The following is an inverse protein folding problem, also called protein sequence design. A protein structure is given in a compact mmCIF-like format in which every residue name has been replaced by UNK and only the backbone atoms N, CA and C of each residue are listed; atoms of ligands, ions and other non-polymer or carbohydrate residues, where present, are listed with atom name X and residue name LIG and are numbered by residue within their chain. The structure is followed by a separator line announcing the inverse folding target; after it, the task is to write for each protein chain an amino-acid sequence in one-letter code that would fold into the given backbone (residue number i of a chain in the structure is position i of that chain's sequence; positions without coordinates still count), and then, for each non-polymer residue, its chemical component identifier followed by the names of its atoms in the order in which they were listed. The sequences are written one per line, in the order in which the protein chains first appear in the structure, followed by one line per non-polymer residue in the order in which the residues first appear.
data_IF_379434114913
#
_entry.id   IF_379434114913
#
_cell.length_a   1.000
_cell.length_b   1.000
_cell.length_c   1.000
_cell.angle_alpha   90.00
_cell.angle_beta   90.00
_cell.angle_gamma   90.00
#
_symmetry.space_group_name_H-M   'P 1'
#
loop_
_entity.id
_entity.type
_entity.pdbx_description
1 polymer ?
#
# COMPACT_ATOMS: atom_id res chain seq x y z
N UNK A 1 -17.18 36.04 -40.57
CA UNK A 1 -17.51 35.07 -40.23
C UNK A 1 -17.08 33.76 -39.86
N UNK A 2 -17.03 32.84 -38.94
CA UNK A 2 -16.07 31.97 -39.18
C UNK A 2 -17.49 30.52 -39.29
N UNK A 3 -17.31 29.47 -40.25
CA UNK A 3 -18.16 28.81 -40.96
C UNK A 3 -18.15 27.74 -40.15
N UNK A 4 -19.19 26.69 -40.07
CA UNK A 4 -19.28 25.64 -39.20
C UNK A 4 -18.57 24.33 -39.67
N UNK A 5 -18.16 24.87 -41.60
CA UNK A 5 -17.69 23.83 -42.17
C UNK A 5 -16.10 23.74 -41.80
N UNK A 6 -15.88 25.17 -40.98
CA UNK A 6 -14.45 25.14 -40.61
C UNK A 6 -14.37 24.05 -39.26
N UNK A 7 -15.05 24.14 -38.75
CA UNK A 7 -15.14 23.14 -37.73
C UNK A 7 -15.08 21.64 -38.21
N UNK A 8 -15.25 21.47 -39.10
CA UNK A 8 -15.46 20.14 -40.16
C UNK A 8 -14.57 19.62 -41.08
N UNK A 9 -13.71 20.82 -41.69
CA UNK A 9 -12.75 20.99 -42.33
C UNK A 9 -11.43 20.10 -41.71
N UNK A 10 -10.71 19.59 -41.49
CA UNK A 10 -9.35 18.99 -41.10
C UNK A 10 -8.74 19.94 -42.15
N UNK A 11 -8.28 20.50 -41.76
CA UNK A 11 -7.09 21.61 -42.21
C UNK A 11 -5.92 20.22 -41.96
N UNK A 12 -4.27 20.75 -42.99
CA UNK A 12 -3.53 19.74 -43.29
C UNK A 12 -3.24 19.28 -41.70
N UNK A 13 -2.64 17.64 -41.86
CA UNK A 13 -2.41 17.50 -40.33
C UNK A 13 -1.03 17.79 -40.35
N UNK A 14 -1.21 19.30 -39.30
CA UNK A 14 -0.16 19.78 -38.42
C UNK A 14 0.84 18.49 -37.83
N UNK A 15 2.07 18.34 -38.41
CA UNK A 15 3.10 17.83 -38.05
C UNK A 15 3.82 18.52 -36.39
N UNK A 16 3.37 17.79 -35.34
CA UNK A 16 4.08 17.90 -34.24
C UNK A 16 5.47 16.88 -33.95
N UNK A 17 6.12 17.25 -32.72
CA UNK A 17 7.04 16.72 -32.66
C UNK A 17 6.77 15.77 -31.79
N UNK A 18 7.31 14.00 -31.28
CA UNK A 18 7.39 13.42 -31.05
C UNK A 18 7.94 13.25 -29.78
N UNK A 19 6.76 13.18 -28.55
CA UNK A 19 7.33 12.75 -27.07
C UNK A 19 6.93 11.56 -26.30
N UNK A 20 7.83 11.31 -25.68
CA UNK A 20 8.19 9.69 -24.64
C UNK A 20 8.37 10.18 -23.52
N UNK A 21 7.83 9.15 -22.49
CA UNK A 21 8.18 9.56 -21.21
C UNK A 21 9.08 9.10 -21.15
N UNK A 22 10.73 9.67 -20.74
CA UNK A 22 11.70 9.09 -20.41
C UNK A 22 11.89 8.32 -18.86
N UNK A 23 12.30 7.07 -18.75
CA UNK A 23 12.39 6.19 -17.08
C UNK A 23 13.47 5.84 -17.00
N UNK A 24 14.41 6.34 -15.86
CA UNK A 24 15.42 5.79 -15.62
C UNK A 24 15.61 5.39 -14.11
N UNK A 25 16.57 4.36 -13.65
CA UNK A 25 16.72 4.09 -12.59
C UNK A 25 17.90 4.50 -11.64
N UNK A 26 18.12 5.03 -11.42
CA UNK A 26 19.23 5.79 -10.53
C UNK A 26 19.64 5.43 -9.17
N UNK A 27 21.02 5.59 -8.77
CA UNK A 27 21.31 5.16 -7.51
C UNK A 27 22.46 6.43 -7.39
N UNK A 28 22.33 7.06 -5.72
CA UNK A 28 23.11 7.80 -5.15
C UNK A 28 24.32 7.16 -5.02
N UNK A 29 25.23 7.29 -5.24
CA UNK A 29 27.12 6.66 -4.93
C UNK A 29 27.21 6.52 -3.13
N UNK A 30 27.70 5.41 -3.03
CA UNK A 30 27.90 5.01 -1.77
C UNK A 30 28.44 6.46 -0.65
N UNK A 31 28.67 6.58 0.28
CA UNK A 31 28.82 7.40 1.43
C UNK A 31 30.87 7.31 1.52
N UNK A 32 31.26 8.11 1.44
CA UNK A 32 32.54 8.13 1.62
C UNK A 32 33.24 9.66 2.82
N UNK A 33 33.45 9.02 3.57
CA UNK A 33 33.80 9.93 4.90
C UNK A 33 35.35 10.98 4.15
N UNK A 34 35.80 10.18 3.40
CA UNK A 34 36.88 10.89 2.55
C UNK A 34 36.75 12.28 1.78
N UNK A 35 35.02 12.09 1.01
CA UNK A 35 35.03 13.07 0.35
C UNK A 35 33.43 13.59 0.97
N UNK A 36 34.15 14.96 1.09
CA UNK A 36 33.40 16.06 1.77
C UNK A 36 32.61 16.81 0.71
N UNK A 37 31.50 16.33 0.11
CA UNK A 37 30.43 17.14 -0.87
C UNK A 37 29.49 16.24 -1.25
N UNK A 38 28.74 16.64 -2.10
CA UNK A 38 27.07 15.87 -2.50
C UNK A 38 27.87 14.88 -3.10
N UNK A 39 26.82 13.99 -2.79
CA UNK A 39 26.74 12.17 -3.47
C UNK A 39 26.41 12.40 -4.93
N UNK A 40 27.28 11.92 -5.51
CA UNK A 40 26.46 11.75 -7.30
C UNK A 40 25.33 11.29 -7.30
N UNK A 41 24.45 10.83 -8.37
CA UNK A 41 23.37 10.70 -8.57
C UNK A 41 23.73 10.10 -10.19
N UNK A 42 23.86 8.65 -10.42
CA UNK A 42 23.87 8.16 -11.43
C UNK A 42 23.19 7.14 -11.90
N UNK A 43 23.41 6.90 -13.15
CA UNK A 43 22.43 5.82 -13.74
C UNK A 43 22.70 4.56 -13.40
N UNK A 44 21.82 3.59 -13.24
CA UNK A 44 22.09 2.13 -12.30
C UNK A 44 22.12 1.26 -13.89
N UNK A 45 23.53 0.60 -13.62
CA UNK A 45 23.68 -0.59 -14.75
C UNK A 45 24.16 -1.59 -13.87
N UNK A 46 23.73 -3.18 -14.64
CA UNK A 46 23.89 -4.30 -14.08
C UNK A 46 25.22 -4.58 -13.16
N UNK A 47 26.19 -3.92 -13.18
CA UNK A 47 27.54 -3.82 -12.70
C UNK A 47 27.43 -3.27 -11.02
N UNK A 48 26.68 -1.84 -11.27
CA UNK A 48 26.09 -1.26 -9.99
C UNK A 48 25.19 -2.11 -9.37
N UNK A 49 24.09 -2.78 -9.38
CA UNK A 49 23.47 -3.31 -8.81
C UNK A 49 23.65 -4.79 -8.28
N UNK A 50 25.10 -5.60 -8.74
CA UNK A 50 25.35 -6.50 -8.16
C UNK A 50 26.47 -6.05 -7.28
N UNK A 51 26.55 -4.93 -6.75
CA UNK A 51 27.54 -4.45 -6.02
C UNK A 51 26.79 -3.84 -5.10
N UNK A 52 25.58 -3.26 -5.10
CA UNK A 52 24.80 -2.41 -4.27
C UNK A 52 23.42 -1.98 -4.67
N UNK A 53 22.15 -1.89 -3.62
CA UNK A 53 20.71 -2.15 -4.22
C UNK A 53 20.13 -1.13 -3.36
N UNK A 54 20.72 -0.58 -2.51
CA UNK A 54 20.16 0.78 -1.54
C UNK A 54 20.23 2.13 -2.41
N UNK A 55 19.77 2.94 -2.04
CA UNK A 55 19.63 4.52 -2.70
C UNK A 55 19.25 4.69 -3.68
N UNK A 56 18.30 3.69 -4.15
CA UNK A 56 17.37 3.20 -5.49
C UNK A 56 16.42 4.78 -5.77
N UNK A 57 16.98 5.36 -6.85
CA UNK A 57 15.54 6.72 -6.98
C UNK A 57 14.95 6.19 -8.64
N UNK A 58 13.96 5.89 -8.47
CA UNK A 58 13.25 5.65 -10.39
C UNK A 58 12.73 7.07 -10.76
N UNK A 59 13.25 8.04 -11.65
CA UNK A 59 12.68 9.16 -12.31
C UNK A 59 12.31 8.87 -13.78
N UNK A 60 11.00 9.75 -13.67
CA UNK A 60 11.11 10.25 -15.12
C UNK A 60 10.86 11.61 -15.56
N UNK A 61 10.93 11.77 -17.07
CA UNK A 61 10.90 12.99 -17.67
C UNK A 61 10.57 12.67 -19.38
N UNK A 62 10.35 14.08 -19.86
CA UNK A 62 9.67 13.83 -21.39
C UNK A 62 10.86 13.87 -22.11
N UNK A 63 10.86 13.21 -23.16
CA UNK A 63 12.04 13.27 -24.20
C UNK A 63 11.42 13.59 -25.67
N UNK A 64 12.39 14.01 -26.71
CA UNK A 64 11.62 14.01 -27.80
C UNK A 64 12.76 13.18 -28.90
N UNK A 65 12.36 13.31 -30.01
CA UNK A 65 12.62 11.97 -31.02
C UNK A 65 13.71 13.16 -31.59
N UNK A 66 15.20 12.82 -31.78
CA UNK A 66 16.45 13.15 -32.95
C UNK A 66 16.22 13.33 -34.20
N UNK A 67 17.51 13.46 -34.95
CA UNK A 67 17.09 13.51 -36.27
C UNK A 67 17.28 12.34 -36.65
N UNK A 68 18.19 11.29 -35.79
CA UNK A 68 18.57 9.72 -36.18
C UNK A 68 17.62 9.06 -35.18
N UNK A 69 15.77 9.02 -35.49
CA UNK A 69 15.01 9.04 -34.47
C UNK A 69 14.64 8.59 -32.99
N UNK A 70 16.25 8.59 -32.86
CA UNK A 70 16.76 8.19 -31.06
C UNK A 70 15.35 9.19 -30.31
N UNK A 71 15.32 9.27 -29.18
CA UNK A 71 14.79 9.19 -27.65
C UNK A 71 15.93 10.25 -27.02
N UNK A 72 15.99 11.83 -27.10
CA UNK A 72 16.51 12.55 -26.24
C UNK A 72 16.09 13.79 -25.86
N UNK A 73 16.86 13.78 -23.91
CA UNK A 73 16.20 15.32 -23.36
C UNK A 73 16.07 16.36 -24.23
N UNK A 74 16.82 16.84 -25.10
CA UNK A 74 16.71 18.43 -25.39
C UNK A 74 16.28 19.50 -25.07
N UNK A 75 15.64 19.81 -25.20
CA UNK A 75 15.07 21.30 -24.56
C UNK A 75 13.91 20.80 -24.35
N UNK A 76 13.16 19.68 -23.97
CA UNK A 76 12.28 19.26 -23.66
C UNK A 76 11.70 18.92 -22.46
N UNK A 77 11.32 19.59 -21.22
CA UNK A 77 11.58 19.80 -19.92
C UNK A 77 9.97 20.01 -19.52
N UNK A 78 9.95 19.54 -18.58
CA UNK A 78 8.56 19.28 -17.76
C UNK A 78 7.39 20.75 -18.22
N UNK A 79 8.11 22.10 -18.21
CA UNK A 79 7.74 23.02 -18.10
C UNK A 79 7.65 23.25 -19.74
N UNK A 80 8.95 23.00 -20.58
CA UNK A 80 8.34 23.04 -21.65
C UNK A 80 7.66 22.47 -22.30
N UNK A 81 7.43 21.51 -21.88
CA UNK A 81 5.93 20.69 -22.71
C UNK A 81 4.65 20.89 -22.45
N UNK A 82 4.29 21.14 -20.97
CA UNK A 82 3.13 21.38 -20.37
C UNK A 82 2.69 22.85 -20.81
N UNK A 83 3.63 23.59 -21.03
CA UNK A 83 3.38 25.38 -22.34
C UNK A 83 3.28 25.40 -23.00
N UNK A 84 3.12 24.60 -23.82
CA UNK A 84 3.72 24.31 -25.24
C UNK A 84 1.98 24.82 -25.81
N UNK A 85 2.57 25.18 -26.88
CA UNK A 85 1.05 25.73 -27.57
C UNK A 85 0.74 25.90 -29.02
N UNK A 86 2.03 24.51 -29.38
CA UNK A 86 2.04 24.51 -30.83
C UNK A 86 3.62 23.81 -31.62
N UNK A 87 4.17 23.28 -30.63
CA UNK A 87 4.95 22.47 -30.76
C UNK A 87 4.70 20.80 -30.79
N UNK A 88 4.30 20.58 -30.16
CA UNK A 88 3.87 19.34 -29.31
C UNK A 88 2.14 18.97 -29.97
N UNK A 89 1.77 17.77 -30.12
CA UNK A 89 0.28 17.12 -29.68
C UNK A 89 0.15 17.81 -28.59
N UNK A 90 -1.27 18.31 -28.83
CA UNK A 90 -2.21 18.98 -27.57
C UNK A 90 -2.73 17.80 -26.42
N UNK A 91 -2.67 16.91 -27.29
CA UNK A 91 -3.18 15.91 -26.13
C UNK A 91 -1.99 15.23 -25.47
N UNK A 92 -0.70 14.64 -26.39
CA UNK A 92 0.53 14.92 -25.35
C UNK A 92 0.60 15.72 -24.27
N UNK A 93 0.82 16.46 -24.25
CA UNK A 93 1.33 17.83 -23.76
C UNK A 93 0.33 18.30 -22.50
N UNK A 94 -1.12 17.65 -22.77
CA UNK A 94 -2.30 17.42 -21.37
C UNK A 94 -1.73 16.60 -20.65
N UNK A 95 -1.36 15.49 -21.51
CA UNK A 95 -0.83 13.86 -20.73
C UNK A 95 0.17 14.14 -19.88
N UNK A 96 1.30 15.37 -19.92
CA UNK A 96 2.25 15.62 -19.39
C UNK A 96 2.22 16.31 -18.26
N UNK A 97 1.20 17.08 -18.93
CA UNK A 97 0.69 17.82 -17.90
C UNK A 97 -0.49 17.35 -16.45
N UNK A 98 -0.82 16.81 -16.71
CA UNK A 98 -1.87 15.33 -15.81
C UNK A 98 -0.97 15.04 -14.97
N UNK A 99 0.63 13.97 -15.64
CA UNK A 99 0.91 13.37 -15.09
C UNK A 99 1.68 14.10 -14.18
N UNK A 100 2.42 14.82 -14.39
CA UNK A 100 2.74 16.25 -13.56
C UNK A 100 2.05 16.64 -12.41
N UNK A 101 0.96 17.15 -12.51
CA UNK A 101 -0.43 17.63 -11.39
C UNK A 101 -0.15 16.25 -10.72
N UNK A 102 -0.61 14.73 -10.84
CA UNK A 102 -0.50 13.72 -10.20
C UNK A 102 0.16 13.35 -9.13
N UNK A 103 1.48 13.66 -9.79
CA UNK A 103 2.84 13.46 -9.12
C UNK A 103 3.18 15.00 -8.51
N UNK A 104 2.36 15.78 -7.86
CA UNK A 104 2.72 16.90 -6.87
C UNK A 104 1.75 16.82 -5.53
N UNK A 105 0.40 16.01 -6.04
CA UNK A 105 -0.41 16.25 -4.99
C UNK A 105 0.00 15.77 -4.12
N UNK A 106 0.86 14.36 -4.01
CA UNK A 106 0.83 13.42 -3.28
C UNK A 106 2.17 12.73 -2.95
N UNK A 107 3.30 13.86 -2.84
CA UNK A 107 4.43 13.43 -2.73
C UNK A 107 5.02 12.98 -1.56
N UNK A 108 5.43 11.87 -1.06
CA UNK A 108 6.14 11.66 -0.18
C UNK A 108 8.03 11.86 -0.09
N UNK A 109 8.17 12.15 0.79
CA UNK A 109 9.95 12.07 1.06
C UNK A 109 10.65 10.94 0.25
N UNK A 110 11.14 11.08 -0.81
CA UNK A 110 12.11 10.25 -1.00
C UNK A 110 13.54 9.95 -0.39
N UNK A 111 14.61 8.86 -0.99
CA UNK A 111 15.64 8.66 -0.62
C UNK A 111 16.83 10.04 -1.17
N UNK A 112 16.12 10.75 -1.96
CA UNK A 112 16.70 12.32 -2.36
C UNK A 112 16.05 12.89 -3.10
N UNK A 113 16.21 14.23 -2.96
CA UNK A 113 15.22 15.24 -4.46
C UNK A 113 15.59 14.79 -5.37
N UNK A 114 14.75 15.16 -6.53
CA UNK A 114 15.08 14.60 -7.44
C UNK A 114 15.40 15.98 -8.57
N UNK A 115 16.66 15.79 -9.22
CA UNK A 115 17.04 16.86 -10.03
C UNK A 115 15.66 17.73 -10.47
N UNK A 116 16.04 19.18 -11.10
CA UNK A 116 14.82 20.00 -11.51
C UNK A 116 14.40 19.83 -12.79
N UNK A 117 15.17 19.09 -13.78
CA UNK A 117 14.80 18.59 -14.79
C UNK A 117 13.70 17.20 -14.69
N UNK A 118 13.84 16.37 -13.97
CA UNK A 118 13.29 14.87 -13.57
C UNK A 118 12.14 14.98 -12.47
N UNK A 119 11.35 14.34 -12.44
CA UNK A 119 10.18 13.81 -11.26
C UNK A 119 10.46 12.63 -10.49
N UNK A 120 10.33 12.72 -9.65
CA UNK A 120 10.68 11.75 -8.76
C UNK A 120 9.23 10.58 -8.72
N UNK A 121 9.43 9.64 -9.47
CA UNK A 121 8.40 8.89 -10.00
C UNK A 121 7.81 7.80 -8.99
N UNK A 122 9.19 7.50 -8.44
CA UNK A 122 8.99 6.35 -6.93
C UNK A 122 8.16 6.98 -5.76
N UNK A 123 8.43 8.20 -5.63
CA UNK A 123 7.84 9.19 -4.73
C UNK A 123 5.94 9.53 -4.77
N UNK A 124 5.55 8.95 -5.81
CA UNK A 124 3.90 9.64 -6.37
C UNK A 124 3.25 8.45 -5.56
N UNK A 125 2.26 8.40 -4.83
CA UNK A 125 1.52 8.00 -4.19
C UNK A 125 0.26 8.35 -3.91
N UNK A 126 -0.08 7.92 -5.67
CA UNK A 126 -1.56 7.87 -5.60
C UNK A 126 -2.11 7.35 -6.65
N UNK A 127 -3.07 6.43 -6.47
CA UNK A 127 -3.67 5.55 -7.24
C UNK A 127 -4.17 5.47 -8.55
N UNK A 128 -3.72 7.03 -8.66
CA UNK A 128 -4.70 7.58 -10.32
C UNK A 128 -2.89 7.50 -11.39
N UNK A 129 -2.22 7.29 -10.93
CA UNK A 129 -1.26 7.32 -11.61
C UNK A 129 -0.96 6.02 -12.30
N UNK A 130 -1.58 4.76 -12.07
CA UNK A 130 -1.59 3.48 -13.01
C UNK A 130 -2.36 3.57 -14.24
N UNK A 131 -3.69 3.93 -14.28
CA UNK A 131 -4.63 4.43 -15.78
C UNK A 131 -3.78 5.24 -16.20
N UNK A 132 -3.19 6.74 -15.46
CA UNK A 132 -2.93 7.76 -16.62
C UNK A 132 -1.68 7.39 -17.18
N UNK A 133 -0.51 6.42 -16.65
CA UNK A 133 0.37 5.34 -17.16
C UNK A 133 -0.02 5.12 -18.10
N UNK A 134 -0.92 3.71 -18.07
CA UNK A 134 -1.40 2.52 -19.12
C UNK A 134 -2.10 3.65 -19.84
N UNK A 135 -3.11 4.70 -20.23
CA UNK A 135 -3.83 5.51 -21.10
C UNK A 135 -2.58 5.98 -22.51
N UNK A 136 -0.88 6.19 -21.72
CA UNK A 136 -0.11 6.82 -22.45
C UNK A 136 0.01 5.84 -23.79
N UNK A 137 -0.23 4.52 -23.85
CA UNK A 137 -0.33 3.80 -24.80
C UNK A 137 -1.16 3.70 -25.71
N UNK A 138 -2.52 4.32 -26.05
CA UNK A 138 -3.86 4.61 -26.09
C UNK A 138 -3.33 6.22 -27.51
N UNK A 139 -2.87 7.06 -26.76
CA UNK A 139 -2.63 8.31 -27.26
C UNK A 139 -0.54 7.99 -28.06
N UNK A 140 -0.02 6.96 -27.99
CA UNK A 140 1.12 6.42 -28.79
C UNK A 140 2.45 7.52 -28.34
N UNK A 141 1.97 7.69 -26.72
CA UNK A 141 3.53 8.25 -26.15
C UNK A 141 3.94 6.90 -25.32
N UNK A 142 5.18 6.71 -25.92
CA UNK A 142 6.04 5.36 -25.63
C UNK A 142 7.17 6.00 -24.29
N UNK A 143 6.41 4.58 -23.42
CA UNK A 143 7.76 4.96 -21.98
C UNK A 143 8.75 3.74 -22.33
N UNK A 144 10.13 4.74 -22.58
CA UNK A 144 11.07 4.32 -22.51
C UNK A 144 12.25 4.59 -21.74
N UNK A 145 13.61 3.79 -21.85
CA UNK A 145 14.39 3.84 -20.84
C UNK A 145 15.78 4.93 -21.52
N UNK A 146 15.65 5.53 -20.53
CA UNK A 146 16.68 6.76 -20.54
C UNK A 146 17.94 6.99 -21.00
N UNK A 147 18.25 5.32 -20.07
CA UNK A 147 19.70 5.00 -20.43
C UNK A 147 19.92 3.56 -21.45
N UNK A 148 20.99 3.43 -21.91
CA UNK A 148 21.02 2.01 -23.05
C UNK A 148 20.97 1.10 -22.32
N UNK A 149 21.41 0.84 -21.05
CA UNK A 149 21.76 -0.40 -20.03
C UNK A 149 20.92 -0.80 -19.30
N UNK A 150 19.64 0.10 -19.90
CA UNK A 150 18.03 -0.03 -18.83
C UNK A 150 17.10 -0.23 -19.84
N UNK A 151 16.38 -1.41 -19.57
CA UNK A 151 14.67 -1.74 -20.29
C UNK A 151 13.72 -0.95 -19.98
N UNK A 152 12.40 -0.65 -19.69
CA UNK A 152 11.78 -0.31 -18.70
C UNK A 152 10.26 -0.76 -19.79
N UNK A 153 9.31 -1.35 -18.58
CA UNK A 153 7.91 -1.85 -19.23
C UNK A 153 6.94 -1.77 -18.03
N UNK A 154 5.54 -1.38 -18.48
CA UNK A 154 4.42 -1.32 -17.73
C UNK A 154 3.99 -2.59 -17.26
N UNK A 155 3.85 -3.15 -16.45
CA UNK A 155 2.80 -3.87 -16.27
C UNK A 155 1.31 -4.36 -16.11
N UNK A 156 0.58 -5.28 -15.98
CA UNK A 156 -0.74 -4.86 -16.08
C UNK A 156 -1.30 -4.91 -14.31
N UNK A 157 -0.28 -5.87 -13.84
CA UNK A 157 -0.70 -6.11 -12.22
C UNK A 157 0.41 -6.40 -11.62
N UNK A 158 0.20 -6.55 -10.11
CA UNK A 158 0.83 -7.02 -9.56
C UNK A 158 0.49 -7.02 -8.29
N UNK A 159 0.61 -8.21 -7.29
CA UNK A 159 0.38 -8.76 -6.11
C UNK A 159 1.00 -8.88 -5.32
N UNK A 160 1.30 -8.56 -3.77
CA UNK A 160 1.90 -8.62 -2.52
C UNK A 160 1.20 -9.11 -1.37
N UNK A 161 1.50 -10.07 -1.38
CA UNK A 161 1.21 -10.91 0.05
C UNK A 161 2.65 -10.97 1.04
N UNK A 162 1.91 -11.05 2.34
CA UNK A 162 3.08 -11.04 3.46
C UNK A 162 3.38 -12.29 3.99
N UNK A 163 4.50 -12.74 3.57
CA UNK A 163 4.51 -14.27 3.55
C UNK A 163 5.24 -14.08 5.10
N UNK A 164 5.28 -15.24 5.64
CA UNK A 164 5.43 -15.68 7.04
C UNK A 164 6.21 -17.16 6.76
N UNK A 165 7.58 -17.36 7.71
CA UNK A 165 8.22 -18.57 6.87
C UNK A 165 8.69 -19.03 8.59
N UNK A 166 8.89 -20.25 9.04
CA UNK A 166 10.09 -20.56 10.41
C UNK A 166 10.96 -21.27 9.48
N UNK A 167 11.88 -20.94 10.92
CA UNK A 167 13.10 -21.54 10.65
C UNK A 167 13.07 -22.66 11.49
N UNK A 168 13.99 -23.41 10.95
CA UNK A 168 14.15 -25.05 12.32
C UNK A 168 14.30 -24.88 13.57
N UNK A 169 15.01 -23.61 13.79
CA UNK A 169 15.62 -23.32 15.31
C UNK A 169 14.26 -22.37 16.14
N UNK A 170 13.01 -22.42 15.24
CA UNK A 170 11.81 -21.93 15.83
C UNK A 170 11.87 -20.17 15.70
N UNK A 171 12.64 -19.65 14.57
CA UNK A 171 12.52 -18.18 14.54
C UNK A 171 11.74 -18.28 13.62
N UNK A 172 11.20 -16.85 13.29
CA UNK A 172 10.00 -16.31 11.96
C UNK A 172 10.82 -15.29 11.09
N UNK A 173 10.53 -15.31 9.91
CA UNK A 173 10.81 -14.52 9.08
C UNK A 173 9.39 -14.03 8.19
N UNK A 174 9.32 -12.87 8.53
CA UNK A 174 8.49 -12.07 7.43
C UNK A 174 8.79 -11.31 6.56
N UNK A 175 8.73 -11.53 5.43
CA UNK A 175 8.63 -10.82 4.15
C UNK A 175 8.07 -11.37 2.96
N UNK A 176 7.67 -10.52 1.48
CA UNK A 176 6.53 -9.78 0.93
C UNK A 176 6.74 -11.02 -0.18
N UNK A 177 6.13 -12.08 -0.82
CA UNK A 177 5.45 -12.53 -1.65
C UNK A 177 5.17 -11.88 -2.89
N UNK A 178 5.52 -11.22 -3.97
CA UNK A 178 5.44 -10.84 -4.65
C UNK A 178 5.10 -11.54 -6.26
N UNK A 179 4.04 -11.17 -6.96
CA UNK A 179 3.94 -11.60 -8.24
C UNK A 179 3.63 -10.45 -9.71
N UNK A 180 3.87 -10.11 -10.48
CA UNK A 180 3.75 -8.90 -11.95
C UNK A 180 3.01 -10.05 -12.45
N UNK A 181 2.00 -9.58 -13.64
CA UNK A 181 1.68 -10.85 -14.51
C UNK A 181 1.82 -12.08 -14.31
N UNK A 182 1.48 -12.42 -12.69
CA UNK A 182 1.71 -14.24 -12.46
C UNK A 182 2.93 -14.43 -12.57
N UNK A 183 3.92 -13.25 -12.83
CA UNK A 183 5.61 -14.19 -12.11
C UNK A 183 5.74 -14.01 -11.45
N UNK A 184 6.62 -15.19 -10.49
CA UNK A 184 7.40 -14.62 -9.08
C UNK A 184 8.03 -13.52 -9.38
N UNK A 185 8.31 -12.79 -8.18
CA UNK A 185 9.66 -11.69 -8.36
C UNK A 185 10.07 -11.81 -7.18
N UNK A 186 11.47 -11.89 -6.87
CA UNK A 186 12.17 -11.92 -5.51
C UNK A 186 11.84 -10.13 -4.89
N UNK A 187 11.53 -10.30 -4.10
CA UNK A 187 11.38 -9.05 -3.27
C UNK A 187 12.15 -7.80 -2.47
N UNK A 188 13.13 -8.78 -2.39
CA UNK A 188 14.88 -8.18 -2.44
C UNK A 188 15.14 -7.07 -3.33
N UNK A 189 14.48 -7.51 -5.17
CA UNK A 189 14.21 -6.55 -5.99
C UNK A 189 13.49 -5.86 -6.56
N UNK A 190 11.93 -6.13 -5.48
CA UNK A 190 11.38 -4.93 -5.69
C UNK A 190 11.32 -3.70 -4.34
N UNK A 191 10.85 -2.33 -5.11
CA UNK A 191 10.53 -1.45 -4.15
C UNK A 191 9.12 -0.39 -4.14
N UNK A 192 8.58 0.11 -3.10
CA UNK A 192 7.08 0.50 -3.27
C UNK A 192 7.29 1.84 -3.86
N UNK A 193 6.14 1.93 -4.41
CA UNK A 193 5.58 3.18 -5.53
C UNK A 193 4.66 3.90 -4.38
N UNK A 194 4.65 4.42 -3.07
CA UNK A 194 3.70 4.15 -2.12
C UNK A 194 2.78 3.53 -2.21
N UNK A 195 1.83 3.33 -1.59
CA UNK A 195 0.95 2.13 -1.05
C UNK A 195 0.22 1.57 -2.43
N UNK A 196 0.08 1.83 -3.86
CA UNK A 196 -0.47 1.64 -5.00
C UNK A 196 0.01 1.00 -5.88
N UNK A 197 1.32 0.68 -5.98
CA UNK A 197 2.20 -0.10 -7.13
C UNK A 197 3.59 -0.56 -6.08
N UNK A 198 4.34 -0.78 -7.34
CA UNK A 198 5.58 -0.90 -7.31
C UNK A 198 6.74 -0.93 -8.45
N UNK A 199 8.25 -1.22 -8.38
CA UNK A 199 8.30 -0.90 -9.25
C UNK A 199 9.32 -2.49 -9.19
N UNK A 200 9.73 -3.24 -10.08
CA UNK A 200 10.65 -4.30 -9.61
C UNK A 200 12.08 -4.19 -10.81
N UNK A 201 13.20 -4.88 -9.96
CA UNK A 201 14.38 -4.66 -11.02
C UNK A 201 15.07 -6.40 -11.32
N UNK A 202 15.74 -6.75 -12.32
CA UNK A 202 16.56 -7.77 -12.27
C UNK A 202 17.90 -7.32 -11.91
N UNK A 203 18.47 -8.62 -11.04
CA UNK A 203 20.22 -8.74 -10.86
C UNK A 203 20.72 -9.43 -12.32
N UNK A 204 22.05 -8.87 -12.77
CA UNK A 204 22.82 -9.74 -13.24
C UNK A 204 22.52 -9.72 -14.61
N UNK A 205 21.69 -9.10 -15.17
CA UNK A 205 20.28 -8.64 -16.74
C UNK A 205 20.95 -7.42 -17.31
N UNK A 206 21.54 -7.74 -18.68
CA UNK A 206 22.21 -6.19 -19.37
C UNK A 206 21.08 -6.12 -20.59
N UNK A 207 20.54 -5.36 -20.71
CA UNK A 207 19.79 -3.98 -20.11
C UNK A 207 19.18 -4.67 -18.80
N UNK A 208 19.32 -3.80 -17.72
CA UNK A 208 18.45 -3.91 -16.61
C UNK A 208 17.38 -3.64 -16.68
N UNK A 209 16.43 -5.02 -16.74
CA UNK A 209 14.88 -4.47 -17.01
C UNK A 209 13.99 -3.65 -15.79
N UNK A 210 13.55 -3.15 -15.39
CA UNK A 210 12.69 -1.88 -14.55
C UNK A 210 11.18 -2.27 -14.89
N UNK A 211 10.52 -2.79 -14.22
CA UNK A 211 8.88 -3.11 -14.56
C UNK A 211 8.42 -2.32 -13.52
N UNK A 212 7.03 -1.56 -13.71
CA UNK A 212 6.22 -1.02 -12.81
C UNK A 212 4.93 -1.40 -13.18
N UNK A 213 4.52 -1.40 -11.66
CA UNK A 213 3.11 -2.40 -11.95
C UNK A 213 2.12 -1.99 -10.82
N UNK A 214 0.74 -1.81 -10.95
CA UNK A 214 -0.22 -1.51 -9.97
C UNK A 214 -0.05 -2.29 -8.88
N UNK A 215 -0.15 -2.33 -7.59
CA UNK A 215 -0.58 -2.80 -6.74
C UNK A 215 -1.31 -2.54 -5.35
N UNK A 216 -1.99 -3.11 -5.02
CA UNK A 216 -2.47 -2.48 -3.28
C UNK A 216 -1.36 -2.84 -2.38
N UNK A 217 -0.79 -2.21 -1.77
CA UNK A 217 0.44 -2.55 -0.74
C UNK A 217 0.03 -1.99 0.73
N UNK A 218 -1.01 -2.81 1.33
CA UNK A 218 -1.45 -2.23 2.81
C UNK A 218 -0.37 -2.61 3.65
N UNK A 219 -0.09 -1.75 4.16
CA UNK A 219 0.65 -1.62 5.57
C UNK A 219 0.71 -3.22 6.46
N UNK A 220 1.91 -3.99 6.19
CA UNK A 220 3.44 -3.55 6.61
C UNK A 220 3.94 -3.73 4.90
N UNK A 221 3.17 -4.14 3.72
CA UNK A 221 4.41 -4.68 2.63
C UNK A 221 4.95 -3.51 2.06
N UNK A 222 4.65 -2.73 2.30
CA UNK A 222 5.66 -1.19 1.41
C UNK A 222 7.30 -1.79 2.11
N UNK A 223 6.92 -1.58 3.61
CA UNK A 223 8.25 -1.76 3.78
C UNK A 223 8.82 -3.68 3.86
N UNK A 224 8.70 -4.05 3.15
CA UNK A 224 8.60 -5.80 2.80
C UNK A 224 9.21 -5.79 1.66
N UNK A 225 9.09 -4.64 1.06
CA UNK A 225 9.50 -4.49 -0.31
C UNK A 225 11.05 -4.00 -0.39
N UNK A 226 12.12 -5.06 -0.89
CA UNK A 226 13.41 -5.03 -0.36
C UNK A 226 14.24 -5.16 0.66
N UNK A 227 13.43 -6.02 1.69
CA UNK A 227 13.57 -6.11 3.02
C UNK A 227 13.11 -7.60 3.76
N UNK A 228 13.58 -7.91 4.12
CA UNK A 228 12.58 -9.00 5.44
C UNK A 228 13.00 -8.40 7.14
N UNK A 229 12.01 -9.37 7.97
CA UNK A 229 12.06 -8.82 9.20
C UNK A 229 12.06 -10.19 10.00
N UNK A 230 13.32 -10.62 10.59
CA UNK A 230 13.63 -11.63 11.51
C UNK A 230 13.15 -11.40 12.98
N UNK A 231 12.33 -12.63 13.36
CA UNK A 231 12.34 -12.72 14.45
C UNK A 231 12.57 -13.63 15.11
N UNK A 232 13.36 -13.55 16.31
CA UNK A 232 14.03 -14.50 16.87
C UNK A 232 13.64 -15.76 17.81
N UNK A 233 13.53 -16.60 17.72
CA UNK A 233 13.01 -18.00 18.47
C UNK A 233 12.53 -17.28 19.62
N UNK A 234 13.17 -16.73 20.76
CA UNK A 234 12.19 -16.23 21.82
C UNK A 234 11.31 -15.14 21.91
N UNK A 235 11.20 -14.49 20.51
CA UNK A 235 9.98 -13.74 20.56
C UNK A 235 8.40 -14.14 19.41
N UNK A 236 8.96 -15.27 18.75
CA UNK A 236 7.74 -16.47 18.53
C UNK A 236 6.68 -16.50 18.70
N UNK A 237 6.67 -16.64 20.00
CA UNK A 237 5.15 -16.96 20.13
C UNK A 237 4.37 -16.00 21.11
N UNK A 238 4.93 -14.81 21.17
CA UNK A 238 4.21 -13.57 21.59
C UNK A 238 3.98 -13.19 20.19
N UNK A 239 4.69 -13.14 19.11
CA UNK A 239 4.16 -12.56 17.90
C UNK A 239 2.84 -13.67 17.20
N UNK A 240 3.17 -14.59 17.54
CA UNK A 240 2.01 -15.20 16.40
C UNK A 240 0.53 -15.25 17.55
N UNK A 241 0.78 -15.09 19.22
CA UNK A 241 -0.34 -14.87 19.83
C UNK A 241 -0.90 -13.48 19.34
N UNK A 242 0.05 -12.15 19.56
CA UNK A 242 -0.41 -10.61 19.76
C UNK A 242 -0.18 -9.89 17.92
N UNK A 243 0.48 -10.42 17.62
CA UNK A 243 0.82 -9.60 16.11
C UNK A 243 0.48 -10.37 14.74
N UNK A 244 0.61 -11.74 14.93
CA UNK A 244 -0.18 -12.31 13.68
C UNK A 244 -1.33 -12.35 13.73
N UNK A 245 -2.74 -12.29 14.38
CA UNK A 245 -3.79 -12.44 13.94
C UNK A 245 -4.29 -10.75 13.43
N UNK A 246 -3.41 -9.30 13.79
CA UNK A 246 -3.86 -8.40 13.53
C UNK A 246 -3.28 -8.31 11.88
N UNK A 247 -2.00 -8.61 11.89
CA UNK A 247 -1.43 -9.32 10.49
C UNK A 247 -2.49 -9.82 9.80
N UNK A 248 -2.81 -11.06 9.90
CA UNK A 248 -3.98 -12.06 9.51
C UNK A 248 -4.91 -11.16 8.96
N UNK A 249 -5.52 -10.11 9.45
CA UNK A 249 -6.95 -9.47 8.99
C UNK A 249 -6.61 -8.42 8.18
N UNK A 250 -5.69 -7.57 8.25
CA UNK A 250 -5.46 -6.70 7.48
C UNK A 250 -4.17 -6.63 5.92
N UNK A 251 -3.46 -7.57 5.87
CA UNK A 251 -3.27 -8.27 4.75
C UNK A 251 -3.04 -9.47 4.24
N UNK A 252 -2.89 -9.81 2.51
CA UNK A 252 -2.77 -10.78 1.99
C UNK A 252 -1.82 -11.92 2.76
N UNK A 253 -2.36 -12.91 3.04
CA UNK A 253 -0.76 -14.14 3.60
C UNK A 253 -0.06 -15.05 2.72
N UNK A 254 0.67 -15.18 2.79
CA UNK A 254 1.20 -17.17 2.81
C UNK A 254 1.95 -17.34 4.08
N UNK A 255 1.43 -18.44 4.30
CA UNK A 255 2.13 -19.25 5.21
C UNK A 255 2.92 -20.32 5.20
N UNK A 256 4.05 -19.94 5.03
CA UNK A 256 5.27 -21.26 5.28
C UNK A 256 5.18 -22.73 6.41
N UNK A 257 5.60 -23.76 5.63
CA UNK A 257 5.75 -24.68 6.43
C UNK A 257 6.45 -24.44 8.12
N UNK A 258 5.15 -24.55 9.15
CA UNK A 258 5.34 -24.97 10.83
C UNK A 258 4.96 -23.80 11.36
N UNK A 259 4.40 -23.09 9.85
CA UNK A 259 3.76 -22.06 11.31
C UNK A 259 2.17 -22.37 11.27
N UNK A 260 1.30 -21.98 12.12
CA UNK A 260 0.32 -22.29 12.64
C UNK A 260 -0.83 -21.27 11.56
N UNK A 261 -1.83 -21.89 11.41
CA UNK A 261 -2.56 -21.27 10.39
C UNK A 261 -3.12 -19.93 11.69
N UNK A 262 -3.45 -18.85 10.94
CA UNK A 262 -4.12 -17.62 11.08
C UNK A 262 -5.34 -17.97 12.23
N UNK A 263 -5.56 -17.62 13.28
CA UNK A 263 -6.79 -18.01 14.70
C UNK A 263 -8.08 -16.94 13.80
N UNK A 264 -9.17 -18.12 13.29
CA UNK A 264 -10.27 -17.02 12.92
C UNK A 264 -10.38 -15.53 13.43
N UNK A 265 -10.67 -14.82 12.81
CA UNK A 265 -11.54 -13.48 12.98
C UNK A 265 -12.76 -13.56 13.78
N UNK A 266 -12.79 -14.33 15.00
CA UNK A 266 -14.14 -14.74 15.57
C UNK A 266 -14.24 -13.67 16.82
N UNK A 267 -14.84 -12.77 17.35
CA UNK A 267 -15.06 -11.73 18.15
C UNK A 267 -15.30 -12.42 19.13
N UNK A 268 -15.20 -11.69 20.50
CA UNK A 268 -15.44 -12.16 21.98
C UNK A 268 -16.36 -10.54 22.24
N UNK A 269 -17.19 -10.91 23.09
CA UNK A 269 -17.53 -9.93 24.10
C UNK A 269 -17.28 -9.43 25.22
N UNK A 270 -16.43 -8.04 25.28
CA UNK A 270 -15.78 -7.77 26.63
C UNK A 270 -17.02 -6.83 26.68
N UNK A 271 -17.08 -6.96 28.30
CA UNK A 271 -17.66 -6.21 29.86
C UNK A 271 -17.00 -6.02 30.54
N UNK A 272 -16.15 -4.62 30.34
CA UNK A 272 -15.86 -3.87 31.59
C UNK A 272 -16.86 -3.43 32.61
N UNK A 273 -16.86 -4.14 34.19
CA UNK A 273 -18.07 -3.59 34.73
C UNK A 273 -17.05 -3.07 36.04
N UNK A 274 -17.52 -1.50 36.78
CA UNK A 274 -16.62 -1.07 37.88
C UNK A 274 -18.00 -0.98 38.53
N UNK A 275 -17.50 -1.19 40.24
CA UNK A 275 -18.50 -1.25 41.95
C UNK A 275 -18.05 0.03 42.36
N UNK A 276 -19.03 1.39 42.41
CA UNK A 276 -18.82 2.21 43.21
C UNK A 276 -20.25 1.89 43.94
N UNK A 277 -19.93 1.81 45.39
CA UNK A 277 -20.74 1.76 46.46
C UNK A 277 -22.25 1.59 45.96
N UNK A 278 -23.61 2.24 45.62
CA UNK A 278 -24.81 1.52 45.14
C UNK A 278 -24.59 1.62 43.85
N UNK A 279 -23.61 1.97 42.97
CA UNK A 279 -23.35 2.29 40.98
C UNK A 279 -22.64 1.03 40.98
N UNK A 280 -23.16 0.81 39.44
CA UNK A 280 -22.17 -0.47 38.75
C UNK A 280 -22.24 0.33 37.36
N UNK A 281 -20.90 0.80 36.91
CA UNK A 281 -20.55 1.80 35.36
C UNK A 281 -20.44 0.06 34.72
N UNK A 282 -20.54 0.20 33.27
CA UNK A 282 -20.67 -1.33 32.24
C UNK A 282 -20.26 -0.45 30.92
N UNK A 283 -19.39 -1.14 30.41
CA UNK A 283 -19.30 -1.02 28.72
C UNK A 283 -18.82 -1.98 27.81
N UNK A 284 -19.42 -2.21 27.29
CA UNK A 284 -19.40 -3.45 26.00
C UNK A 284 -18.73 -3.29 24.71
N UNK A 285 -18.03 -4.37 24.40
CA UNK A 285 -17.26 -3.74 23.61
C UNK A 285 -16.40 -5.44 22.69
N UNK A 286 -16.38 -5.15 21.72
CA UNK A 286 -16.03 -6.59 20.54
C UNK A 286 -14.69 -6.50 21.13
N UNK A 287 -13.93 -7.32 21.28
CA UNK A 287 -12.41 -7.50 21.03
C UNK A 287 -11.95 -8.83 20.28
N UNK A 288 -10.53 -8.80 19.29
CA UNK A 288 -10.78 -9.43 18.80
C UNK A 288 -9.15 -10.40 18.85
N UNK A 289 -8.84 -11.18 18.19
CA UNK A 289 -7.43 -11.84 18.43
C UNK A 289 -6.38 -10.72 17.96
N UNK A 290 -5.11 -10.45 18.91
CA UNK A 290 -4.28 -9.69 18.32
C UNK A 290 -4.34 -8.29 19.05
N UNK A 291 -5.99 -8.14 19.90
CA UNK A 291 -5.83 -6.92 21.11
C UNK A 291 -7.46 -5.70 20.48
N UNK A 292 -7.46 -5.75 19.25
CA UNK A 292 -8.18 -5.21 18.68
C UNK A 292 -9.57 -4.90 18.96
N UNK A 293 -10.57 -3.69 19.33
CA UNK A 293 -11.41 -3.24 20.29
C UNK A 293 -12.14 -2.58 19.03
N UNK A 294 -13.71 -3.21 18.97
CA UNK A 294 -14.38 -1.94 18.56
C UNK A 294 -15.84 -2.00 19.29
N UNK A 295 -16.29 -0.86 19.24
CA UNK A 295 -17.29 -0.67 20.20
C UNK A 295 -18.68 -1.16 19.54
N UNK A 296 -19.75 -1.88 21.07
CA UNK A 296 -20.84 -1.76 21.24
C UNK A 296 -21.70 -0.89 20.16
N UNK A 297 -22.65 -1.41 19.58
CA UNK A 297 -22.83 -2.99 18.96
C UNK A 297 -21.84 -2.74 17.70
N UNK A 298 -21.16 -1.92 17.30
CA UNK A 298 -19.96 -1.66 16.18
C UNK A 298 -21.41 -1.23 14.78
N UNK A 299 -20.32 -0.54 14.07
CA UNK A 299 -20.83 -0.34 12.62
C UNK A 299 -20.79 -1.30 11.96
N UNK A 300 -21.07 -1.87 10.75
CA UNK A 300 -20.50 -2.67 9.48
C UNK A 300 -18.86 -2.60 9.23
N UNK A 301 -18.24 -2.46 10.30
CA UNK A 301 -16.87 -2.52 9.59
C UNK A 301 -16.18 -3.62 10.00
N UNK A 302 -15.54 -4.32 9.01
CA UNK A 302 -14.42 -5.56 8.75
C UNK A 302 -14.95 -6.22 7.88
N UNK A 303 -14.77 -7.48 7.76
CA UNK A 303 -15.35 -8.47 6.66
C UNK A 303 -16.77 -9.11 6.16
N UNK A 304 -17.32 -9.62 6.00
CA UNK A 304 -18.71 -10.34 5.45
C UNK A 304 -18.56 -10.93 6.40
N UNK A 305 -17.01 -12.14 6.94
CA UNK A 305 -17.51 -12.96 7.93
C UNK A 305 -17.41 -12.75 9.34
N UNK A 306 -16.21 -11.44 9.75
CA UNK A 306 -16.45 -10.94 10.85
C UNK A 306 -18.19 -10.46 11.16
N UNK A 307 -18.61 -9.45 10.11
CA UNK A 307 -19.41 -9.30 10.76
C UNK A 307 -21.42 -10.14 11.18
N UNK A 308 -20.63 -11.09 10.36
CA UNK A 308 -21.71 -12.31 10.41
C UNK A 308 -21.23 -12.86 11.96
N UNK A 309 -20.23 -13.30 12.02
CA UNK A 309 -19.45 -13.41 13.29
C UNK A 309 -20.28 -12.68 14.73
N UNK A 310 -20.19 -11.27 14.38
CA UNK A 310 -20.51 -10.06 15.45
C UNK A 310 -22.29 -10.17 15.69
N UNK A 311 -22.69 -10.49 14.57
CA UNK A 311 -24.26 -10.59 14.60
C UNK A 311 -24.82 -11.99 15.34
N UNK A 312 -24.23 -12.59 15.25
CA UNK A 312 -24.60 -14.00 16.01
C UNK A 312 -24.21 -13.97 17.59
N UNK A 313 -23.21 -13.64 17.65
CA UNK A 313 -22.65 -13.24 19.11
C UNK A 313 -23.54 -12.23 19.66
N UNK A 314 -24.09 -11.27 19.08
CA UNK A 314 -25.13 -10.14 19.56
C UNK A 314 -26.28 -10.53 19.76
N UNK A 315 -26.59 -11.16 18.50
CA UNK A 315 -28.29 -11.83 18.88
C UNK A 315 -28.01 -12.89 20.42
N UNK A 316 -27.41 -13.74 20.77
CA UNK A 316 -27.50 -14.98 21.46
C UNK A 316 -26.95 -13.75 22.96
N UNK A 317 -26.25 -12.25 22.97
CA UNK A 317 -25.94 -11.44 24.39
C UNK A 317 -27.21 -10.80 24.35
N UNK A 318 -28.42 -10.22 23.46
CA UNK A 318 -29.10 -9.70 23.53
C UNK A 318 -30.56 -10.70 23.90
N UNK A 319 -30.52 -11.97 22.90
CA UNK A 319 -31.29 -12.56 23.88
C UNK A 319 -31.44 -13.10 25.41
N UNK A 320 -30.23 -13.13 26.12
CA UNK A 320 -29.66 -14.02 27.57
C UNK A 320 -29.95 -12.41 28.46
N UNK A 321 -29.58 -11.62 27.69
CA UNK A 321 -30.12 -10.34 28.44
C UNK A 321 -31.27 -9.96 28.85
N UNK A 322 -32.20 -9.79 27.64
CA UNK A 322 -33.80 -9.69 27.65
C UNK A 322 -34.55 -10.96 28.49
N UNK A 323 -33.72 -12.01 28.74
CA UNK A 323 -34.43 -13.24 29.62
C UNK A 323 -34.48 -12.88 30.46
N UNK A 324 -33.14 -11.85 31.27
CA UNK A 324 -32.70 -11.66 32.35
C UNK A 324 -33.30 -10.62 33.18
N UNK A 325 -33.74 -9.61 32.02
CA UNK A 325 -34.02 -8.22 32.82
C UNK A 325 -34.78 -7.93 31.57
N UNK A 326 -35.47 -6.54 32.10
CA UNK A 326 -35.85 -5.45 30.98
C UNK A 326 -35.40 -4.16 31.03
N UNK A 327 -33.61 -3.91 31.86
CA UNK A 327 -33.18 -3.52 31.50
C UNK A 327 -32.15 -2.82 30.04
N UNK A 328 -32.48 -1.52 29.70
CA UNK A 328 -32.25 -1.34 28.48
C UNK A 328 -30.48 -1.79 27.99
N UNK A 329 -30.59 -2.68 27.10
CA UNK A 329 -28.93 -2.90 26.54
C UNK A 329 -28.65 -1.83 25.67
N UNK A 330 -27.64 -1.28 26.51
CA UNK A 330 -26.52 -0.26 25.73
C UNK A 330 -25.54 -0.17 25.97
N UNK A 331 -24.20 0.18 24.49
CA UNK A 331 -23.28 0.10 24.84
C UNK A 331 -22.35 0.32 26.11
N UNK A 332 -22.95 1.47 26.42
CA UNK A 332 -21.94 1.82 27.93
C UNK A 332 -23.61 2.66 28.75
N UNK A 333 -23.57 2.04 30.57
CA UNK A 333 -24.47 2.43 31.38
C UNK A 333 -24.02 2.86 33.07
N UNK A 334 -24.32 3.63 33.47
CA UNK A 334 -23.71 3.63 34.97
C UNK A 334 -25.66 3.99 35.61
N UNK A 335 -25.77 2.28 36.29
CA UNK A 335 -26.90 1.80 36.67
C UNK A 335 -27.21 2.09 38.55
N UNK A 336 -27.52 2.22 38.94
CA UNK A 336 -27.69 2.75 40.44
C UNK A 336 -28.75 1.97 40.92
N UNK A 337 -29.23 1.97 42.68
CA UNK A 337 -29.79 1.16 43.81
C UNK A 337 -30.41 -0.33 42.48
N UNK A 338 -31.97 -0.18 42.28
CA UNK A 338 -32.21 -1.91 42.14
C UNK A 338 -31.88 -2.12 40.58
N UNK A 339 -31.70 -0.76 39.74
CA UNK A 339 -30.77 -1.34 38.52
C UNK A 339 -29.54 -1.75 38.59
N UNK A 340 -28.66 -1.65 39.36
CA UNK A 340 -27.60 -2.09 39.61
C UNK A 340 -27.46 -3.52 40.43
N UNK A 341 -28.16 -3.64 41.28
CA UNK A 341 -28.65 -5.05 41.93
C UNK A 341 -29.29 -6.17 40.45
N UNK A 342 -29.99 -5.36 39.89
CA UNK A 342 -30.48 -6.70 39.04
C UNK A 342 -29.57 -6.35 37.60
N UNK A 343 -28.93 -6.07 37.44
CA UNK A 343 -27.71 -6.25 36.51
C UNK A 343 -26.51 -7.15 37.30
N UNK A 344 -26.18 -6.76 38.37
CA UNK A 344 -25.34 -7.68 38.86
C UNK A 344 -25.60 -8.87 39.17
N UNK A 345 -26.84 -9.41 39.57
CA UNK A 345 -27.63 -10.66 39.93
C UNK A 345 -27.81 -11.41 39.39
N UNK A 346 -28.63 -10.47 37.80
CA UNK A 346 -29.04 -11.51 36.34
C UNK A 346 -28.49 -11.28 35.71
N UNK A 347 -27.94 -10.54 35.21
CA UNK A 347 -27.46 -10.09 33.79
C UNK A 347 -26.27 -10.48 33.83
N UNK A 348 -25.55 -9.82 34.24
CA UNK A 348 -23.95 -10.14 34.01
C UNK A 348 -23.71 -11.75 34.61
N UNK A 349 -24.71 -12.49 35.00
CA UNK A 349 -24.23 -13.83 35.67
C UNK A 349 -25.10 -14.67 34.02
N UNK A 350 -25.84 -14.62 33.23
CA UNK A 350 -26.67 -15.03 32.50
C UNK A 350 -25.94 -14.27 30.98
N UNK A 351 -24.77 -13.10 30.91
CA UNK A 351 -24.11 -13.17 29.63
C UNK A 351 -22.54 -13.56 29.86
N UNK A 352 -22.19 -13.44 31.19
CA UNK A 352 -20.43 -14.79 31.15
C UNK A 352 -21.28 -15.75 31.55
N UNK A 353 -22.24 -16.18 31.15
CA UNK A 353 -22.57 -17.79 30.86
C UNK A 353 -22.12 -18.25 29.29
N UNK A 354 -22.29 -17.47 28.38
CA UNK A 354 -21.52 -17.30 27.01
C UNK A 354 -20.20 -17.18 26.40
N UNK A 355 -19.81 -18.54 26.04
CA UNK A 355 -19.01 -18.97 25.57
C UNK A 355 -17.70 -17.68 25.40
N UNK A 356 -18.56 -16.73 24.16
CA UNK A 356 -17.73 -15.57 23.80
C UNK A 356 -18.02 -14.40 24.12
N UNK A 357 -18.35 -14.49 25.33
CA UNK A 357 -18.67 -13.06 26.36
C UNK A 357 -17.19 -12.89 27.54
N UNK A 358 -16.72 -12.04 27.90
CA UNK A 358 -15.56 -12.19 28.94
C UNK A 358 -15.77 -10.89 29.97
N UNK A 359 -16.10 -10.93 31.10
CA UNK A 359 -16.30 -9.90 31.83
C UNK A 359 -14.97 -9.64 32.44
N UNK A 360 -14.79 -8.85 32.97
CA UNK A 360 -13.82 -7.93 33.47
C UNK A 360 -13.93 -6.81 34.36
N UNK A 361 -13.91 -7.35 35.90
CA UNK A 361 -13.93 -6.49 36.67
C UNK A 361 -13.27 -5.61 37.79
#
# INVERSE_FOLDING_TARGET
MTSWRDLVAGGPARAYDALALGIELRQRDAYDPARWGARAVIAVTARALARRQDDLQLVARPLVQGAREAWIKADATWDAVRRSTGRFNPAHARWFAELHAIAQALRTTGAFAASGDTLALDTVDAPLLWPHLAAARGLGIPLVAMHPQQSVRLAGEATARLAIDRAPDGALRLSAAVRIDDDPVDAAHARPMGASGLFAYALDVDPVPIVLAPADLPDPLPRLLGAAVDIPASDAEEFLAEAYPTLARRTPLVVGPGVPPPPPSRPVLAVEVAYEGDQVAYSLAWTYPGGERVDWPGTQTGTPDEADARAEVAARVEAAWAAASDLALTAAATLRDADAAVFATRVLPAIDALAEVRVRT
#
